data_IF_633811490057
#
_entry.id   IF_633811490057
#
_cell.length_a   1.000
_cell.length_b   1.000
_cell.length_c   1.000
_cell.angle_alpha   90.00
_cell.angle_beta   90.00
_cell.angle_gamma   90.00
#
_symmetry.space_group_name_H-M   'P 1'
#
loop_
_entity.id
_entity.type
_entity.pdbx_description
1 polymer ?
#
# COMPACT_ATOMS: atom_id res chain seq x y z
N UNK A 1 5.95 -2.13 -12.11
CA UNK A 1 4.66 -1.62 -11.01
C UNK A 1 3.93 -1.52 -12.43
N UNK A 2 2.29 -2.21 -11.43
CA UNK A 2 1.10 -2.60 -12.58
C UNK A 2 0.04 -2.07 -11.10
N UNK A 3 -0.68 -1.12 -11.54
CA UNK A 3 -2.00 -0.88 -10.94
C UNK A 3 -3.05 -0.97 -11.33
N UNK A 4 -4.13 -1.71 -10.89
CA UNK A 4 -5.99 -1.66 -11.20
C UNK A 4 -6.18 -0.58 -11.71
N UNK A 5 -6.89 -0.31 -12.49
CA UNK A 5 -7.80 0.59 -13.04
C UNK A 5 -8.95 0.55 -12.47
N UNK A 6 -9.29 -0.19 -11.37
CA UNK A 6 -10.47 0.15 -10.51
C UNK A 6 -10.25 1.18 -9.54
N UNK A 7 -8.70 1.18 -8.92
CA UNK A 7 -8.45 2.35 -7.88
C UNK A 7 -9.07 3.72 -8.13
N UNK A 8 -9.66 3.54 -9.27
CA UNK A 8 -10.59 5.11 -9.78
C UNK A 8 -12.02 5.24 -8.92
N UNK A 9 -11.92 4.03 -8.18
CA UNK A 9 -13.37 3.84 -7.93
C UNK A 9 -13.06 4.52 -6.06
N UNK A 10 -11.90 4.42 -5.90
CA UNK A 10 -11.60 4.42 -3.95
C UNK A 10 -11.51 5.73 -3.93
N UNK A 11 -11.41 6.16 -2.70
CA UNK A 11 -10.75 7.66 -1.93
C UNK A 11 -9.15 7.76 -2.74
N UNK A 12 -8.85 8.55 -2.81
CA UNK A 12 -7.44 8.63 -3.10
C UNK A 12 -5.82 8.33 -2.56
N UNK A 13 -6.52 8.24 -1.11
CA UNK A 13 -5.38 8.03 -0.46
C UNK A 13 -5.36 6.25 -0.81
N UNK A 14 -6.20 5.73 -1.29
CA UNK A 14 -6.00 4.00 -1.36
C UNK A 14 -5.07 4.12 -2.45
N UNK A 15 -4.77 5.22 -3.33
CA UNK A 15 -4.04 5.07 -4.43
C UNK A 15 -2.34 5.58 -3.88
N UNK A 16 -2.43 6.31 -3.10
CA UNK A 16 -1.01 6.79 -2.37
C UNK A 16 -0.74 5.00 -1.60
N UNK A 17 -1.56 4.13 -0.68
CA UNK A 17 -1.08 3.05 -0.15
C UNK A 17 -0.82 2.11 -1.06
N UNK A 18 -1.59 1.76 -2.05
CA UNK A 18 -0.96 0.77 -3.55
C UNK A 18 0.78 1.26 -3.66
N UNK A 19 0.84 2.31 -3.87
CA UNK A 19 2.11 3.68 -4.66
C UNK A 19 3.38 2.75 -3.42
N UNK A 20 3.06 3.14 -2.51
CA UNK A 20 3.76 2.34 -1.47
C UNK A 20 3.93 1.28 -1.38
N UNK A 21 2.55 0.40 -0.68
CA UNK A 21 2.97 -1.07 -1.42
C UNK A 21 4.09 -1.65 -2.07
N UNK A 22 3.71 -0.99 -3.20
CA UNK A 22 4.70 -1.34 -4.73
C UNK A 22 6.40 -0.89 -4.30
N UNK A 23 6.44 0.05 -3.81
CA UNK A 23 7.73 1.06 -3.77
C UNK A 23 8.29 -0.35 -2.62
N UNK A 24 7.66 -0.73 -1.19
CA UNK A 24 8.15 -1.43 -0.73
C UNK A 24 8.17 -3.04 -0.80
N UNK A 25 7.54 -3.31 -1.85
CA UNK A 25 8.38 -4.65 -2.76
C UNK A 25 8.87 -4.19 -3.62
N UNK A 26 9.83 -3.05 -3.52
CA UNK A 26 11.52 -3.02 -4.34
C UNK A 26 12.38 -3.36 -3.43
N UNK A 27 12.02 -2.59 -1.91
CA UNK A 27 12.64 -3.09 -1.45
C UNK A 27 13.05 -4.06 0.17
N UNK A 28 11.79 -4.92 -0.33
CA UNK A 28 11.17 -6.15 0.22
C UNK A 28 10.26 -7.29 -0.53
N UNK A 29 11.01 -8.13 -0.81
CA UNK A 29 10.45 -9.10 -1.94
C UNK A 29 9.16 -9.55 -1.51
N UNK A 30 8.62 -9.98 -0.38
CA UNK A 30 7.70 -10.68 0.64
C UNK A 30 7.29 -9.39 1.38
N UNK A 31 6.10 -9.96 2.05
CA UNK A 31 5.41 -8.90 3.07
C UNK A 31 5.66 -9.38 4.55
N UNK A 32 6.93 -9.39 4.81
CA UNK A 32 8.05 -9.37 5.93
C UNK A 32 7.57 -8.53 7.32
N UNK A 33 8.15 -7.80 8.32
CA UNK A 33 7.78 -7.61 9.37
C UNK A 33 8.21 -6.18 8.83
N UNK A 34 9.76 -6.31 8.19
CA UNK A 34 9.98 -4.91 7.67
C UNK A 34 9.65 -4.83 6.34
N UNK A 35 8.53 -5.01 5.27
CA UNK A 35 7.38 -4.54 4.78
C UNK A 35 6.64 -3.81 5.27
N UNK A 36 6.29 -4.07 6.47
CA UNK A 36 5.20 -3.54 7.21
C UNK A 36 5.33 -2.34 8.26
N UNK A 37 7.17 -2.44 8.53
CA UNK A 37 7.70 -1.26 9.12
C UNK A 37 7.56 0.00 7.98
N UNK A 38 8.23 -0.65 7.01
CA UNK A 38 8.37 0.76 5.99
C UNK A 38 6.97 1.03 5.40
N UNK A 39 5.93 0.57 5.27
CA UNK A 39 4.79 0.69 5.04
C UNK A 39 4.46 1.71 6.04
N UNK A 40 3.88 1.25 7.83
CA UNK A 40 3.79 2.09 8.75
C UNK A 40 4.70 3.21 9.05
N UNK A 41 5.70 3.41 8.66
CA UNK A 41 6.52 4.72 9.05
C UNK A 41 5.91 5.63 7.77
N UNK A 42 5.13 5.61 6.35
CA UNK A 42 4.99 6.53 6.51
C UNK A 42 3.45 6.73 6.16
N UNK A 43 2.71 5.73 6.14
CA UNK A 43 1.25 5.35 6.43
C UNK A 43 1.22 4.64 7.39
N UNK A 44 0.97 4.88 9.13
CA UNK A 44 0.34 4.84 10.19
C UNK A 44 -0.42 4.15 10.23
N UNK A 45 -2.02 4.33 9.81
CA UNK A 45 -3.38 4.18 9.45
C UNK A 45 -3.38 3.02 8.22
N UNK A 46 -2.47 2.29 7.68
CA UNK A 46 -2.30 1.56 6.57
C UNK A 46 -3.11 0.71 6.18
N UNK A 47 -3.98 0.41 7.66
CA UNK A 47 -4.61 -1.08 7.69
C UNK A 47 -6.33 -0.57 7.40
N UNK A 48 -6.46 0.53 7.42
CA UNK A 48 -7.34 1.06 7.38
C UNK A 48 -8.17 1.34 5.61
N UNK A 49 -6.62 1.80 5.07
CA UNK A 49 -6.21 1.96 3.98
C UNK A 49 -6.82 0.33 3.02
N UNK A 50 -6.42 -0.53 3.88
CA UNK A 50 -6.07 -1.74 3.20
C UNK A 50 -7.58 -2.45 3.26
N UNK A 51 -8.20 -2.45 4.18
CA UNK A 51 -9.27 -2.40 4.29
C UNK A 51 -10.69 -2.31 3.27
N UNK A 52 -10.26 -0.95 3.10
CA UNK A 52 -11.53 -0.38 2.04
C UNK A 52 -10.65 -0.79 0.70
N UNK A 53 -9.98 -1.62 0.48
CA UNK A 53 -9.25 -2.20 -0.86
C UNK A 53 -9.84 -3.56 -0.79
N UNK A 54 -10.53 -4.63 0.18
CA UNK A 54 -10.98 -5.22 -0.01
C UNK A 54 -12.57 -5.82 -0.66
#
# INVERSE_FOLDING_TARGET
ISLSSRLIHFPVVCLDYVLLHEYAHILEGNHSKRFYDIIRMYMPAYKEYSDLLK
#
